data_IF_433395166971
#
_entry.id   IF_433395166971
#
_cell.length_a   1.000
_cell.length_b   1.000
_cell.length_c   1.000
_cell.angle_alpha   90.00
_cell.angle_beta   90.00
_cell.angle_gamma   90.00
#
_symmetry.space_group_name_H-M   'P 1'
#
loop_
_entity.id
_entity.type
_entity.pdbx_description
1 polymer ?
#
# COMPACT_ATOMS: atom_id res chain seq x y z
N UNK A 1 0.99 36.68 74.45
CA UNK A 1 1.39 37.16 72.97
C UNK A 1 2.00 35.91 72.45
N UNK A 2 1.94 35.94 70.83
CA UNK A 2 2.95 34.65 70.16
C UNK A 2 2.90 33.25 70.41
N UNK A 3 2.58 32.76 69.91
CA UNK A 3 2.52 31.47 68.80
C UNK A 3 3.66 31.66 67.91
N UNK A 4 4.13 30.52 67.90
CA UNK A 4 4.66 30.10 66.24
C UNK A 4 3.96 29.37 65.60
N UNK A 5 3.66 28.55 64.64
CA UNK A 5 3.12 27.30 63.90
C UNK A 5 4.34 27.10 62.90
N UNK A 6 4.10 25.43 62.71
CA UNK A 6 4.75 24.72 61.54
C UNK A 6 5.94 24.64 61.16
N UNK A 7 6.49 23.24 60.87
CA UNK A 7 5.15 23.16 59.28
C UNK A 7 5.45 21.48 59.22
N UNK A 8 4.36 21.39 58.71
CA UNK A 8 4.03 19.73 58.02
C UNK A 8 4.12 19.53 56.82
N UNK A 9 5.88 18.59 56.84
CA UNK A 9 5.64 17.93 55.31
C UNK A 9 5.21 17.72 54.68
N UNK A 10 4.57 18.16 53.43
CA UNK A 10 2.93 17.62 52.28
C UNK A 10 4.56 16.93 51.84
N UNK A 11 4.40 15.63 51.62
CA UNK A 11 4.89 14.99 50.66
C UNK A 11 3.90 14.68 49.43
N UNK A 12 4.45 15.58 48.06
CA UNK A 12 3.32 15.36 47.32
C UNK A 12 4.04 14.11 46.15
N UNK A 13 3.59 12.96 46.09
CA UNK A 13 3.53 11.74 45.48
C UNK A 13 3.60 12.18 44.04
N UNK A 14 4.34 12.94 43.38
CA UNK A 14 3.76 12.63 41.96
C UNK A 14 3.47 11.03 41.22
N UNK A 15 2.87 10.80 41.12
CA UNK A 15 2.25 9.64 40.31
C UNK A 15 2.85 10.37 38.88
N UNK A 16 3.67 9.82 38.08
CA UNK A 16 3.88 10.06 36.73
C UNK A 16 2.89 8.77 36.45
N UNK A 17 1.78 9.29 35.50
CA UNK A 17 1.29 8.55 34.75
C UNK A 17 1.61 8.28 33.18
N UNK A 18 2.57 7.47 33.25
CA UNK A 18 2.78 7.14 31.33
C UNK A 18 1.40 6.88 30.33
N UNK A 19 1.23 7.75 30.12
CA UNK A 19 0.49 7.69 29.63
C UNK A 19 1.08 7.11 27.71
N UNK A 20 1.25 5.53 28.00
CA UNK A 20 1.18 4.70 27.09
C UNK A 20 0.57 5.23 25.72
N UNK A 21 0.41 6.01 24.77
CA UNK A 21 0.01 6.16 23.51
C UNK A 21 -0.20 5.03 22.70
N UNK A 22 -0.98 4.15 23.33
CA UNK A 22 -1.89 2.52 22.50
C UNK A 22 -1.73 3.09 20.68
N UNK A 23 -0.74 2.65 19.99
CA UNK A 23 -0.80 2.87 18.55
C UNK A 23 -2.52 2.63 18.25
N UNK A 24 -2.85 3.50 17.36
CA UNK A 24 -4.06 3.81 16.44
C UNK A 24 -4.56 1.60 16.15
N UNK A 25 -5.80 1.04 16.59
CA UNK A 25 -5.94 -0.57 16.41
C UNK A 25 -5.94 -0.39 14.30
N UNK A 26 -5.47 -1.69 14.31
CA UNK A 26 -5.20 -2.22 12.59
C UNK A 26 -6.60 -2.06 11.66
N UNK A 27 -6.54 -1.69 10.65
CA UNK A 27 -7.62 -0.83 10.03
C UNK A 27 -7.82 -2.19 9.03
N UNK A 28 -8.17 -3.59 9.53
CA UNK A 28 -8.66 -4.26 8.98
C UNK A 28 -10.03 -4.72 7.89
N UNK A 29 -10.43 -3.19 7.47
CA UNK A 29 -11.59 -2.54 6.71
C UNK A 29 -10.95 -3.73 5.00
N UNK A 30 -11.82 -4.53 4.78
CA UNK A 30 -11.53 -4.67 2.64
C UNK A 30 -11.17 -3.22 2.14
N UNK A 31 -10.54 -3.75 1.08
CA UNK A 31 -10.35 -2.54 0.23
C UNK A 31 -12.08 -1.98 -0.08
N UNK A 32 -12.71 -2.78 -0.49
CA UNK A 32 -13.79 -2.71 -1.34
C UNK A 32 -13.72 -2.94 -2.89
N UNK A 33 -14.39 -2.35 -3.49
CA UNK A 33 -14.48 -2.44 -5.10
C UNK A 33 -12.98 -1.46 -5.36
N UNK A 34 -12.18 -2.06 -5.86
CA UNK A 34 -11.12 -0.98 -6.38
C UNK A 34 -11.13 -0.19 -7.45
N UNK A 35 -12.32 -0.23 -8.39
CA UNK A 35 -12.60 0.10 -9.60
C UNK A 35 -13.72 1.49 -9.00
N UNK A 36 -14.30 1.18 -8.24
CA UNK A 36 -15.42 2.15 -7.54
C UNK A 36 -15.02 3.79 -7.70
N UNK A 37 -16.68 4.65 -8.25
CA UNK A 37 -16.06 6.23 -8.12
C UNK A 37 -16.11 6.51 -6.63
N UNK A 38 -15.25 7.86 -6.04
CA UNK A 38 -14.88 8.09 -7.05
C UNK A 38 -13.39 7.76 -7.41
N UNK A 39 -12.97 7.70 -8.80
CA UNK A 39 -11.87 7.34 -9.45
C UNK A 39 -10.15 8.34 -9.37
N UNK A 40 -9.99 7.71 -9.24
CA UNK A 40 -7.75 8.06 -9.11
C UNK A 40 -7.20 7.68 -10.80
N UNK A 41 -6.71 8.35 -11.77
CA UNK A 41 -6.07 7.75 -12.63
C UNK A 41 -6.63 7.46 -13.21
N UNK A 42 -8.28 7.39 -13.59
CA UNK A 42 -9.25 7.11 -14.42
C UNK A 42 -9.77 5.94 -14.31
N UNK A 43 -9.37 4.58 -13.14
CA UNK A 43 -9.71 3.76 -13.14
C UNK A 43 -9.57 3.02 -11.32
N UNK A 44 -8.78 3.78 -10.48
CA UNK A 44 -8.40 3.30 -9.70
C UNK A 44 -9.82 3.78 -7.95
N UNK A 45 -9.69 3.39 -7.05
CA UNK A 45 -11.23 3.67 -6.37
C UNK A 45 -10.25 4.92 -5.53
N UNK A 46 -10.80 5.76 -5.61
CA UNK A 46 -10.10 7.16 -4.03
C UNK A 46 -10.39 6.23 -2.40
N UNK A 47 -11.80 5.61 -2.70
CA UNK A 47 -11.16 4.85 -1.12
C UNK A 47 -10.43 3.55 -0.97
N UNK A 48 -10.73 2.91 -2.02
CA UNK A 48 -9.61 1.67 -1.84
C UNK A 48 -8.10 2.12 -1.57
N UNK A 49 -7.75 3.17 -2.47
CA UNK A 49 -6.37 3.98 -2.32
C UNK A 49 -5.66 4.46 -0.68
N UNK A 50 -7.17 5.11 0.07
CA UNK A 50 -7.03 5.75 1.16
C UNK A 50 -7.08 4.99 2.10
N UNK A 51 -7.62 3.44 1.85
CA UNK A 51 -7.64 2.57 2.92
C UNK A 51 -6.06 1.91 2.93
N UNK A 52 -5.82 1.30 1.64
CA UNK A 52 -4.60 0.50 1.39
C UNK A 52 -2.91 1.29 2.22
N UNK A 53 -3.40 2.44 1.83
CA UNK A 53 -1.86 3.72 2.57
C UNK A 53 -2.01 4.45 3.84
N UNK A 54 -3.35 4.12 4.57
CA UNK A 54 -4.01 4.83 5.43
C UNK A 54 -3.77 6.40 5.81
N UNK A 55 -4.39 6.59 4.62
CA UNK A 55 -4.05 7.81 4.19
C UNK A 55 -5.49 8.94 3.56
N UNK A 56 -6.11 9.69 4.32
CA UNK A 56 -7.52 10.35 3.93
C UNK A 56 -7.35 11.47 2.89
N UNK A 57 -6.24 11.61 2.60
CA UNK A 57 -5.33 12.95 2.16
C UNK A 57 -4.44 12.49 0.96
N UNK A 58 -4.35 12.70 -0.48
CA UNK A 58 -3.09 12.17 -1.17
C UNK A 58 -3.32 12.77 -2.26
N UNK A 59 -2.02 13.22 -3.28
CA UNK A 59 -2.21 13.60 -4.46
C UNK A 59 -2.05 11.87 -5.22
N UNK A 60 -3.18 11.89 -6.57
CA UNK A 60 -3.14 10.52 -7.34
C UNK A 60 -1.92 11.38 -8.83
N UNK A 61 -1.23 10.72 -9.30
CA UNK A 61 -0.89 11.36 -10.89
C UNK A 61 -0.76 9.85 -11.58
N UNK A 62 -0.98 9.93 -12.78
CA UNK A 62 -0.85 8.71 -13.75
C UNK A 62 -1.69 9.01 -14.82
N UNK A 63 -2.50 7.85 -15.65
CA UNK A 63 -3.53 7.99 -16.49
C UNK A 63 -4.51 8.94 -16.48
N UNK A 64 -5.11 9.42 -17.29
CA UNK A 64 -6.07 10.56 -17.62
C UNK A 64 -7.36 9.29 -17.61
N UNK A 65 -8.62 10.04 -16.97
CA UNK A 65 -9.94 9.43 -17.44
C UNK A 65 -9.79 9.21 -18.64
N UNK A 66 -10.36 8.42 -19.27
CA UNK A 66 -10.95 8.10 -20.34
C UNK A 66 -9.96 7.57 -21.57
N UNK A 67 -8.48 7.87 -20.76
CA UNK A 67 -7.09 7.01 -21.79
C UNK A 67 -7.32 5.96 -21.42
N UNK A 68 -6.38 5.01 -22.15
CA UNK A 68 -5.67 3.26 -21.48
C UNK A 68 -4.98 3.75 -20.12
N UNK A 69 -5.60 3.30 -19.45
CA UNK A 69 -4.73 2.84 -18.06
C UNK A 69 -3.33 2.10 -18.41
N UNK A 70 -2.38 2.94 -17.75
CA UNK A 70 -0.58 3.05 -17.73
C UNK A 70 -0.20 2.88 -16.19
N UNK A 71 -0.64 4.21 -15.71
CA UNK A 71 -0.10 4.14 -13.96
C UNK A 71 -1.03 4.79 -13.23
N UNK A 72 -0.61 4.74 -11.80
CA UNK A 72 -1.06 5.54 -11.26
C UNK A 72 -0.26 5.27 -10.07
N UNK A 73 0.30 6.47 -9.63
CA UNK A 73 1.32 6.98 -8.96
C UNK A 73 0.48 8.15 -7.27
N UNK A 74 0.25 7.34 -6.31
CA UNK A 74 -0.13 7.90 -4.77
C UNK A 74 1.04 8.55 -4.43
N UNK A 75 0.89 9.85 -3.37
CA UNK A 75 2.02 10.11 -2.56
C UNK A 75 1.27 11.18 -1.44
N UNK A 76 1.66 11.32 -0.50
CA UNK A 76 0.91 11.82 1.09
C UNK A 76 1.20 13.28 0.44
N UNK A 77 0.48 14.04 0.99
CA UNK A 77 0.24 15.38 0.06
C UNK A 77 1.01 16.43 0.98
N UNK A 78 2.28 17.45 0.93
CA UNK A 78 2.64 17.72 1.69
C UNK A 78 4.03 17.26 1.96
N UNK A 79 4.47 16.15 1.65
CA UNK A 79 5.50 15.16 2.40
C UNK A 79 7.21 16.08 0.85
N UNK A 80 7.79 16.14 2.30
CA UNK A 80 9.18 16.30 1.41
C UNK A 80 10.08 14.66 1.10
N UNK A 81 9.40 14.06 1.94
CA UNK A 81 9.77 12.76 2.14
C UNK A 81 9.85 11.91 0.79
N UNK A 82 10.82 11.19 -0.43
CA UNK A 82 10.34 10.75 -1.23
C UNK A 82 10.22 9.43 -1.16
N UNK A 83 8.77 9.13 -1.54
CA UNK A 83 8.21 7.93 -1.65
C UNK A 83 6.66 7.58 -2.36
N UNK A 84 6.89 6.64 -2.86
CA UNK A 84 5.22 6.71 -3.61
C UNK A 84 4.51 5.52 -2.46
N UNK A 85 3.59 6.31 -2.06
CA UNK A 85 2.81 5.05 -1.06
C UNK A 85 2.20 4.12 -1.57
N UNK A 86 1.50 4.36 -2.70
CA UNK A 86 1.16 3.26 -3.99
C UNK A 86 1.45 3.84 -5.01
N UNK A 87 2.07 2.12 -5.96
CA UNK A 87 1.98 2.86 -7.48
C UNK A 87 1.30 1.33 -8.04
N UNK A 88 0.41 1.64 -8.40
CA UNK A 88 -0.17 0.87 -10.01
C UNK A 88 0.57 0.73 -11.09
N UNK A 89 1.34 -0.12 -11.30
CA UNK A 89 1.74 0.18 -13.07
C UNK A 89 0.93 -0.69 -14.40
N UNK A 90 0.33 -0.64 -15.36
CA UNK A 90 0.23 -1.82 -16.36
C UNK A 90 1.50 -1.62 -17.75
N UNK A 91 2.23 -2.41 -17.91
CA UNK A 91 3.18 -2.11 -18.98
C UNK A 91 2.47 -3.28 -20.07
N UNK A 92 2.83 -2.61 -21.34
CA UNK A 92 2.15 -3.41 -22.55
C UNK A 92 2.84 -2.76 -23.95
N UNK A 93 4.02 -3.35 -24.01
CA UNK A 93 4.61 -4.77 -23.98
C UNK A 93 5.32 -4.61 -22.24
N UNK A 94 5.73 -6.06 -21.64
CA UNK A 94 6.02 -5.68 -20.26
C UNK A 94 7.77 -5.54 -20.58
N UNK A 95 8.56 -4.97 -20.05
CA UNK A 95 9.82 -4.56 -19.80
C UNK A 95 10.72 -5.88 -19.25
N UNK A 96 10.45 -5.87 -18.73
CA UNK A 96 11.01 -7.51 -17.80
C UNK A 96 10.37 -8.85 -18.52
N UNK A 97 11.67 -9.99 -18.38
CA UNK A 97 11.78 -11.11 -19.35
C UNK A 97 11.03 -11.77 -17.67
N UNK A 98 10.57 -13.30 -18.17
CA UNK A 98 10.36 -14.26 -17.08
C UNK A 98 11.57 -14.47 -16.12
N UNK A 99 12.51 -14.75 -17.19
CA UNK A 99 14.12 -15.11 -15.93
C UNK A 99 14.24 -13.80 -14.78
N UNK A 100 13.88 -12.68 -15.23
CA UNK A 100 14.18 -11.24 -14.03
C UNK A 100 13.07 -11.67 -13.37
N UNK A 101 11.82 -11.77 -13.38
CA UNK A 101 10.82 -12.20 -12.70
C UNK A 101 10.67 -13.17 -11.68
N UNK A 102 11.31 -14.10 -11.97
CA UNK A 102 11.67 -15.05 -11.12
C UNK A 102 12.83 -15.14 -10.43
N UNK A 103 13.73 -14.49 -10.86
CA UNK A 103 15.46 -13.68 -10.23
C UNK A 103 15.12 -12.83 -9.18
N UNK A 104 14.15 -12.07 -9.53
CA UNK A 104 13.51 -11.07 -8.97
C UNK A 104 12.49 -11.94 -7.44
N UNK A 105 11.75 -12.83 -7.99
CA UNK A 105 10.73 -13.39 -6.67
C UNK A 105 11.48 -14.22 -6.04
N UNK A 106 12.75 -14.74 -6.41
CA UNK A 106 14.14 -15.31 -5.38
C UNK A 106 14.48 -14.79 -4.69
N UNK A 107 15.37 -13.37 -5.14
CA UNK A 107 15.80 -12.71 -4.62
C UNK A 107 14.58 -11.99 -3.18
N UNK A 108 13.87 -11.62 -3.56
CA UNK A 108 13.10 -10.72 -2.50
C UNK A 108 11.83 -11.69 -2.03
N UNK A 109 12.12 -13.35 -1.92
CA UNK A 109 11.72 -14.22 -1.61
C UNK A 109 10.31 -14.50 -1.13
N UNK A 110 9.84 -13.65 -2.57
CA UNK A 110 8.16 -13.81 -3.13
C UNK A 110 7.62 -15.38 -2.99
N UNK A 111 6.75 -15.13 -2.44
CA UNK A 111 5.50 -16.34 -2.81
C UNK A 111 4.41 -16.00 -3.83
N UNK A 112 4.03 -17.10 -4.53
CA UNK A 112 3.04 -17.45 -5.34
C UNK A 112 1.74 -16.90 -5.55
N UNK A 113 1.46 -16.07 -5.82
CA UNK A 113 -0.22 -15.42 -6.27
C UNK A 113 -1.36 -16.84 -5.74
N UNK A 114 -2.12 -16.63 -5.60
CA UNK A 114 -3.29 -17.60 -5.27
C UNK A 114 -3.31 -18.08 -6.92
N UNK A 115 -3.61 -19.29 -6.96
CA UNK A 115 -3.64 -19.92 -8.32
C UNK A 115 -4.42 -19.48 -9.48
N UNK A 116 -5.37 -19.06 -8.51
CA UNK A 116 -6.92 -18.80 -9.33
C UNK A 116 -6.60 -17.34 -9.69
N UNK A 117 -5.99 -16.75 -9.40
CA UNK A 117 -5.18 -15.17 -9.69
C UNK A 117 -4.13 -15.50 -11.33
N UNK A 118 -3.51 -16.85 -11.34
CA UNK A 118 -2.96 -16.78 -12.37
C UNK A 118 -1.52 -16.67 -12.32
N UNK A 119 -0.61 -16.59 -13.67
CA UNK A 119 1.06 -15.84 -13.31
C UNK A 119 1.06 -14.45 -12.25
N UNK A 120 2.10 -14.66 -11.22
CA UNK A 120 2.31 -13.93 -10.42
C UNK A 120 2.52 -14.45 -9.50
N UNK A 121 3.79 -12.91 -8.56
CA UNK A 121 4.07 -13.29 -7.08
C UNK A 121 3.51 -11.98 -6.48
N UNK A 122 3.81 -12.42 -5.32
CA UNK A 122 4.35 -11.14 -4.04
C UNK A 122 5.19 -11.45 -3.01
N UNK A 123 5.72 -10.31 -2.95
CA UNK A 123 7.10 -10.17 -1.89
C UNK A 123 7.20 -8.41 -0.86
N UNK A 124 7.85 -8.97 -0.36
CA UNK A 124 7.94 -8.14 0.68
C UNK A 124 9.68 -8.14 0.77
N UNK A 125 10.33 -6.46 0.64
CA UNK A 125 11.36 -6.45 0.86
C UNK A 125 11.48 -4.88 1.91
N UNK A 126 12.89 -4.85 2.32
CA UNK A 126 12.97 -3.87 3.01
C UNK A 126 14.03 -2.94 2.39
N UNK A 127 13.92 -1.82 2.01
CA UNK A 127 14.92 -1.28 1.13
C UNK A 127 15.40 0.14 2.07
N UNK A 128 16.27 0.69 1.57
CA UNK A 128 16.69 1.37 1.97
C UNK A 128 15.99 3.26 2.60
N UNK A 129 14.83 2.42 1.63
CA UNK A 129 13.53 3.89 2.15
C UNK A 129 12.24 2.82 3.22
N UNK A 130 12.71 2.07 3.68
CA UNK A 130 11.64 1.25 4.71
C UNK A 130 11.24 -0.24 3.78
N UNK A 131 9.95 -0.89 4.55
CA UNK A 131 9.65 -2.05 4.09
C UNK A 131 8.68 -1.64 3.19
N UNK A 132 8.84 -1.95 2.02
CA UNK A 132 7.66 -1.79 0.79
C UNK A 132 7.24 -3.67 0.40
N UNK A 133 5.86 -3.52 0.11
CA UNK A 133 5.05 -4.41 -0.19
C UNK A 133 5.09 -4.74 -1.78
N UNK A 134 5.32 -5.65 -2.48
CA UNK A 134 4.46 -5.63 -4.00
C UNK A 134 3.90 -6.97 -4.57
N UNK A 135 3.04 -6.96 -5.70
CA UNK A 135 2.78 -7.90 -6.22
C UNK A 135 2.86 -7.78 -7.50
N UNK A 136 3.19 -8.23 -8.23
CA UNK A 136 3.85 -8.60 -9.66
C UNK A 136 2.55 -9.66 -10.11
N UNK A 137 1.90 -9.35 -11.45
CA UNK A 137 0.61 -10.18 -12.29
C UNK A 137 1.27 -9.89 -13.61
N UNK A 138 1.38 -11.07 -14.43
CA UNK A 138 1.08 -11.38 -15.66
C UNK A 138 0.43 -12.01 -16.61
N UNK A 139 0.42 -12.00 -18.03
CA UNK A 139 -0.11 -12.88 -19.16
C UNK A 139 0.29 -13.97 -19.34
N UNK A 140 0.06 -15.33 -19.49
CA UNK A 140 0.55 -16.01 -20.09
C UNK A 140 2.10 -16.92 -20.69
N UNK A 141 1.82 -15.63 -21.59
CA UNK A 141 2.98 -15.37 -22.10
C UNK A 141 4.32 -14.34 -22.65
N UNK A 142 3.79 -13.80 -21.27
CA UNK A 142 4.59 -12.74 -19.94
C UNK A 142 4.89 -11.55 -21.15
N UNK A 143 3.83 -11.09 -22.19
CA UNK A 143 4.20 -9.95 -22.81
C UNK A 143 3.40 -8.55 -21.98
N UNK A 144 2.34 -9.02 -20.97
CA UNK A 144 1.77 -7.91 -20.39
C UNK A 144 2.13 -8.28 -18.65
N UNK A 145 2.66 -7.13 -17.79
CA UNK A 145 2.12 -7.05 -16.65
C UNK A 145 1.83 -6.02 -15.71
N UNK A 146 0.98 -6.16 -14.54
CA UNK A 146 0.46 -5.36 -13.82
C UNK A 146 1.47 -5.35 -12.76
N UNK A 147 1.77 -4.53 -12.08
CA UNK A 147 2.49 -4.10 -10.77
C UNK A 147 2.28 -3.46 -9.80
N UNK A 148 1.66 -3.40 -8.79
CA UNK A 148 1.33 -3.27 -7.62
C UNK A 148 2.18 -3.12 -6.35
N UNK A 149 2.65 -1.52 -5.77
CA UNK A 149 3.47 -1.52 -5.06
C UNK A 149 3.33 -0.33 -3.85
N UNK A 150 3.54 -0.90 -2.99
CA UNK A 150 2.52 -0.22 -1.21
C UNK A 150 3.78 0.03 -0.27
N UNK A 151 4.23 1.36 -0.21
CA UNK A 151 5.00 1.82 0.66
C UNK A 151 3.86 1.75 2.46
N UNK A 152 4.33 0.62 3.48
CA UNK A 152 3.48 0.85 4.20
C UNK A 152 3.14 1.98 4.97
N UNK A 153 1.88 2.82 4.85
CA UNK A 153 1.92 4.21 5.35
C UNK A 153 0.51 3.95 6.77
N UNK A 154 0.29 2.65 6.86
CA UNK A 154 -1.35 2.01 7.73
C UNK A 154 -1.00 1.14 8.59
N UNK A 155 -0.55 1.55 10.11
CA UNK A 155 -0.37 0.58 11.13
C UNK A 155 -0.90 -0.53 11.42
N UNK A 156 -0.52 -1.33 11.32
CA UNK A 156 -1.20 -3.17 11.60
C UNK A 156 -2.21 -3.05 10.48
N UNK A 157 -2.15 -2.66 8.95
CA UNK A 157 -2.65 -3.16 8.08
C UNK A 157 -1.64 -4.43 7.66
N UNK A 158 -2.66 -5.17 6.75
CA UNK A 158 -1.99 -6.25 5.72
C UNK A 158 -2.18 -5.82 4.36
N UNK A 159 -0.72 -4.90 4.16
CA UNK A 159 -0.61 -4.66 2.81
C UNK A 159 0.14 -5.79 1.49
N UNK A 160 0.49 -6.94 2.24
CA UNK A 160 0.41 -8.34 1.28
C UNK A 160 -1.14 -8.33 1.01
N UNK A 161 -1.79 -8.53 1.76
CA UNK A 161 -3.46 -9.27 1.17
C UNK A 161 -3.92 -7.98 0.36
N UNK A 162 -3.72 -6.68 0.70
CA UNK A 162 -3.99 -5.58 0.07
C UNK A 162 -3.50 -5.47 -1.78
N UNK A 163 -1.97 -5.77 -1.22
CA UNK A 163 -1.50 -6.14 -2.90
C UNK A 163 -2.18 -6.96 -4.46
N UNK A 164 -2.43 -8.30 -3.23
CA UNK A 164 -3.00 -9.32 -4.03
C UNK A 164 -4.47 -8.98 -4.41
N UNK A 165 -5.08 -7.93 -3.47
CA UNK A 165 -6.75 -7.66 -3.83
C UNK A 165 -6.57 -6.78 -4.84
N UNK A 166 -5.43 -5.87 -4.86
CA UNK A 166 -5.48 -5.07 -6.22
C UNK A 166 -5.33 -5.83 -7.20
N UNK A 167 -4.51 -6.86 -7.57
CA UNK A 167 -4.42 -7.87 -8.72
C UNK A 167 -5.54 -8.12 -8.92
N UNK A 168 -6.26 -8.98 -8.24
CA UNK A 168 -7.74 -9.70 -8.28
C UNK A 168 -8.52 -8.92 -8.51
N UNK A 169 -8.39 -8.10 -8.96
CA UNK A 169 -9.92 -6.81 -9.35
C UNK A 169 -9.50 -6.35 -10.33
N UNK A 170 -8.49 -5.94 -10.71
CA UNK A 170 -7.68 -5.20 -11.71
C UNK A 170 -7.03 -6.34 -13.30
N UNK A 171 -6.23 -7.66 -12.63
CA UNK A 171 -6.22 -8.11 -13.57
C UNK A 171 -6.99 -8.78 -14.84
N UNK A 172 -8.61 -8.72 -14.18
CA UNK A 172 -9.76 -9.23 -15.32
C UNK A 172 -9.77 -7.84 -16.41
N UNK A 173 -9.30 -6.82 -15.76
CA UNK A 173 -9.42 -5.32 -16.60
C UNK A 173 -8.10 -5.42 -17.76
N UNK A 174 -7.18 -5.48 -16.88
CA UNK A 174 -5.96 -4.99 -17.68
C UNK A 174 -5.09 -5.99 -18.56
N UNK A 175 -5.52 -7.37 -18.20
CA UNK A 175 -4.75 -8.67 -18.32
C UNK A 175 -5.55 -9.45 -19.12
N UNK A 176 -6.93 -8.96 -18.90
CA UNK A 176 -7.70 -9.60 -20.04
C UNK A 176 -6.91 -9.94 -21.55
N UNK A 177 -7.18 -10.97 -22.37
CA UNK A 177 -7.33 -11.35 -23.56
C UNK A 177 -7.53 -10.63 -24.14
N UNK A 178 -7.11 -9.47 -25.10
CA UNK A 178 -7.55 -8.65 -26.22
C UNK A 178 -8.50 -9.48 -27.14
N UNK A 179 -9.76 -9.83 -26.80
CA UNK A 179 -11.32 -9.81 -27.63
C UNK A 179 -10.53 -9.36 -29.04
N UNK A 180 -10.01 -10.40 -30.35
CA UNK A 180 -9.74 -9.91 -31.40
C UNK A 180 -11.59 -9.99 -32.10
#
# INVERSE_FOLDING_TARGET
>A
MRTPLLPVLLTAVLLATSACSSSPPPDNRPLGDVTAKPQECGLISRDAIARAIGLDDFLATGSRPGERFDRCIVRKLQSDEIGAELSITFDNPSSLSLDELEGTKQHDRGVDLPADLGPGFTAQFEGKDGLRTYAYAWTPDTRRRLSIWITPGAPGRDHRADAIEFVRQLRPILLAPSTK
#
